data_IF_992794515471
#
_entry.id   IF_992794515471
#
_cell.length_a   1.000
_cell.length_b   1.000
_cell.length_c   1.000
_cell.angle_alpha   90.00
_cell.angle_beta   90.00
_cell.angle_gamma   90.00
#
_symmetry.space_group_name_H-M   'P 1'
#
loop_
_entity.id
_entity.type
_entity.pdbx_description
1 polymer ?
#
# COMPACT_ATOMS: atom_id res chain seq x y z
N UNK A 1 23.74 3.86 1.03
CA UNK A 1 22.54 3.41 0.01
C UNK A 1 22.41 4.79 -0.25
N UNK A 2 21.41 5.02 -1.89
CA UNK A 2 20.92 5.74 -2.25
C UNK A 2 19.11 5.85 -1.88
N UNK A 3 19.08 6.90 -1.98
CA UNK A 3 17.54 6.91 -1.17
C UNK A 3 16.64 6.58 -3.06
N UNK A 4 15.62 6.12 -2.80
CA UNK A 4 14.61 5.84 -4.13
C UNK A 4 13.04 6.14 -3.88
N UNK A 5 12.58 6.31 -5.04
CA UNK A 5 11.35 6.27 -5.09
C UNK A 5 10.54 4.85 -5.62
N UNK A 6 9.95 4.18 -4.91
CA UNK A 6 9.44 2.94 -4.98
C UNK A 6 8.02 2.82 -5.43
N UNK A 7 7.55 2.24 -6.32
CA UNK A 7 6.14 1.91 -6.48
C UNK A 7 5.80 0.40 -6.14
N UNK A 8 4.96 0.33 -5.41
CA UNK A 8 4.52 -1.11 -5.20
C UNK A 8 3.23 -1.23 -5.70
N UNK A 9 2.67 -2.31 -6.29
CA UNK A 9 1.13 -2.53 -6.82
C UNK A 9 0.65 -3.96 -6.13
N UNK A 10 -0.13 -3.96 -5.74
CA UNK A 10 -1.14 -4.59 -4.83
C UNK A 10 -2.25 -4.52 -4.13
N UNK A 11 -3.16 -5.77 -4.70
CA UNK A 11 -4.15 -5.53 -4.53
C UNK A 11 -5.24 -5.02 -3.12
N UNK A 12 -4.46 -5.21 -2.34
CA UNK A 12 -5.02 -5.02 -0.80
C UNK A 12 -3.86 -4.50 0.07
N UNK A 13 -3.86 -3.13 0.69
CA UNK A 13 -2.75 -3.34 1.57
C UNK A 13 -3.14 -2.07 2.23
N UNK A 14 -2.94 -2.20 3.95
CA UNK A 14 -2.22 -2.86 4.06
C UNK A 14 -3.26 -4.19 4.76
N UNK A 15 -2.04 -5.50 4.45
CA UNK A 15 -2.74 -6.82 4.58
C UNK A 15 -1.62 -7.93 5.17
N UNK A 16 -2.14 -8.45 6.25
CA UNK A 16 -1.35 -9.43 6.97
C UNK A 16 -1.67 -10.47 6.66
N UNK A 17 -2.70 -10.96 6.07
CA UNK A 17 -2.68 -12.54 6.07
C UNK A 17 -2.45 -12.82 4.38
N UNK A 18 -2.01 -14.05 3.89
CA UNK A 18 -1.55 -14.63 3.21
C UNK A 18 -0.06 -14.77 2.75
N UNK A 19 0.88 -15.06 2.15
CA UNK A 19 2.74 -14.47 1.87
C UNK A 19 2.75 -13.69 1.43
N UNK A 20 1.68 -13.70 0.04
CA UNK A 20 2.35 -12.30 -0.74
C UNK A 20 2.14 -11.13 -0.27
N UNK A 21 0.90 -11.32 0.53
CA UNK A 21 0.35 -9.77 1.68
C UNK A 21 1.68 -9.41 2.67
N UNK A 22 1.71 -10.71 3.74
CA UNK A 22 2.69 -10.17 4.13
C UNK A 22 4.68 -9.99 3.68
N UNK A 23 4.66 -10.45 2.42
CA UNK A 23 5.78 -9.99 1.46
C UNK A 23 5.94 -8.70 1.25
N UNK A 24 4.87 -8.30 0.68
CA UNK A 24 4.85 -6.98 0.26
C UNK A 24 4.57 -5.57 1.66
N UNK A 25 4.37 -6.11 2.92
CA UNK A 25 3.95 -5.41 3.58
C UNK A 25 5.20 -5.23 4.90
N UNK A 26 6.21 -6.42 4.83
CA UNK A 26 7.65 -6.56 5.43
C UNK A 26 8.06 -5.94 4.42
N UNK A 27 8.65 -5.69 3.39
CA UNK A 27 9.19 -5.25 2.42
C UNK A 27 9.41 -3.90 2.53
N UNK A 28 7.95 -3.32 2.28
CA UNK A 28 7.24 -1.94 2.50
C UNK A 28 8.73 -1.31 3.71
N UNK A 29 8.10 -1.96 4.55
CA UNK A 29 8.34 -1.30 5.95
C UNK A 29 9.89 -1.48 5.75
N UNK A 30 10.80 -2.76 5.62
CA UNK A 30 12.10 -2.35 5.48
C UNK A 30 12.60 -1.57 4.43
N UNK A 31 11.93 -1.23 3.44
CA UNK A 31 12.55 -0.27 2.65
C UNK A 31 12.30 1.30 3.07
N UNK A 32 11.14 1.18 3.87
CA UNK A 32 10.97 2.94 4.36
C UNK A 32 11.84 3.05 5.68
N UNK A 33 12.14 2.10 6.42
CA UNK A 33 12.93 2.45 7.62
C UNK A 33 14.25 2.49 6.98
N UNK A 34 15.00 1.99 5.76
CA UNK A 34 15.92 2.44 4.92
C UNK A 34 16.22 4.08 4.32
N UNK A 35 15.03 4.48 4.86
CA UNK A 35 14.70 5.87 3.89
C UNK A 35 14.23 5.71 2.31
N UNK A 36 14.18 4.76 1.98
CA UNK A 36 13.06 5.20 0.73
C UNK A 36 11.99 5.48 0.60
N UNK A 37 11.45 6.62 -0.43
CA UNK A 37 9.55 6.73 -0.15
C UNK A 37 9.15 5.84 -1.24
N UNK A 38 8.55 4.97 -0.49
CA UNK A 38 7.39 3.77 -0.67
C UNK A 38 5.82 4.26 -1.16
N UNK A 39 5.55 4.77 -2.54
CA UNK A 39 4.43 4.77 -2.96
C UNK A 39 3.62 3.28 -3.23
N UNK A 40 2.21 3.10 -2.61
CA UNK A 40 1.74 2.20 -2.68
C UNK A 40 0.19 2.49 -3.60
N UNK A 41 -0.10 1.62 -4.82
CA UNK A 41 -1.27 1.24 -5.40
C UNK A 41 -1.82 0.21 -5.00
N UNK A 42 -2.89 0.51 -4.22
CA UNK A 42 -4.05 -0.72 -4.14
C UNK A 42 -5.59 -0.54 -4.24
N UNK A 43 -6.42 -1.35 -3.91
CA UNK A 43 -7.71 -0.91 -4.23
C UNK A 43 -8.31 -0.78 -3.04
N UNK A 44 -10.02 -0.40 -3.03
CA UNK A 44 -10.44 -0.02 -1.37
C UNK A 44 -11.28 -1.19 -1.46
N UNK A 45 -11.36 -2.40 -1.64
CA UNK A 45 -11.95 -3.42 -1.73
C UNK A 45 -12.40 -3.81 -0.13
N UNK A 46 -11.45 -3.33 0.98
CA UNK A 46 -11.76 -3.92 2.16
C UNK A 46 -11.47 -2.42 3.10
N UNK A 47 -12.22 -1.08 2.57
CA UNK A 47 -12.32 0.15 3.15
C UNK A 47 -13.80 0.46 3.00
N UNK A 48 -14.38 0.58 4.15
CA UNK A 48 -15.86 1.08 4.43
C UNK A 48 -16.05 2.41 3.64
N UNK A 49 -14.67 3.29 4.06
CA UNK A 49 -14.65 4.94 3.77
C UNK A 49 -13.61 4.95 2.41
N UNK A 50 -14.53 4.61 0.88
CA UNK A 50 -14.03 5.63 -0.39
C UNK A 50 -13.59 6.54 -0.14
N UNK A 51 -13.94 7.89 0.60
CA UNK A 51 -12.91 9.13 0.20
C UNK A 51 -11.88 9.01 0.84
N UNK A 52 -11.22 8.13 1.31
CA UNK A 52 -9.63 8.09 1.76
C UNK A 52 -9.04 7.47 0.35
N UNK A 53 -8.85 8.41 -0.68
CA UNK A 53 -8.08 7.85 -1.70
C UNK A 53 -6.88 8.01 -1.57
N UNK A 54 -6.02 8.67 -0.61
CA UNK A 54 -4.60 8.90 -0.73
C UNK A 54 -4.23 9.10 1.38
N UNK A 55 -3.59 8.02 1.35
CA UNK A 55 -3.41 8.09 2.62
C UNK A 55 -1.40 8.35 3.01
N UNK A 56 -1.22 9.01 3.74
CA UNK A 56 0.67 9.52 3.67
C UNK A 56 0.49 9.03 5.43
N UNK A 57 1.64 8.79 5.43
CA UNK A 57 2.63 7.97 6.63
C UNK A 57 4.13 8.23 6.35
N UNK A 58 5.27 9.27 6.68
CA UNK A 58 6.25 9.83 6.71
C UNK A 58 6.91 9.29 5.62
N UNK A 59 7.24 8.42 5.02
CA UNK A 59 7.59 7.46 3.78
C UNK A 59 6.97 6.78 2.99
N UNK A 60 5.69 6.55 3.47
CA UNK A 60 4.93 5.76 2.81
C UNK A 60 4.03 6.60 2.51
N UNK A 61 3.44 6.43 0.84
CA UNK A 61 2.17 7.10 0.46
C UNK A 61 1.05 5.68 -0.29
N UNK A 62 0.24 5.86 0.03
CA UNK A 62 -0.81 4.77 -0.21
C UNK A 62 -1.73 5.77 -1.20
N UNK A 63 -1.89 5.09 -2.38
CA UNK A 63 -3.44 5.80 -3.02
C UNK A 63 -4.40 4.25 -3.60
N UNK A 64 -5.64 4.75 -2.85
CA UNK A 64 -6.72 3.52 -3.19
C UNK A 64 -7.54 3.76 -4.67
N UNK A 65 -7.60 2.89 -5.14
CA UNK A 65 -8.50 2.98 -6.57
C UNK A 65 -10.15 2.43 -6.06
N UNK A 66 -10.92 2.66 -6.32
CA UNK A 66 -12.57 2.53 -6.46
C UNK A 66 -12.79 0.74 -7.36
N UNK A 67 -12.86 0.33 -6.69
CA UNK A 67 -13.69 -1.14 -7.33
C UNK A 67 -14.57 -0.97 -8.28
N UNK A 68 -14.62 -1.69 -8.99
CA UNK A 68 -15.97 -1.55 -9.94
C UNK A 68 -16.61 -2.28 -9.33
N UNK A 69 -16.91 -3.12 -8.53
CA UNK A 69 -17.76 -3.88 -7.64
C UNK A 69 -17.86 -3.96 -6.25
N UNK A 70 -19.12 -3.13 -5.63
CA UNK A 70 -19.12 -2.75 -4.43
C UNK A 70 -20.15 -3.69 -3.41
N UNK A 71 -20.12 -5.45 -3.98
CA UNK A 71 -21.27 -6.46 -3.84
C UNK A 71 -20.24 -7.35 -3.12
N UNK A 72 -19.22 -7.22 -1.94
CA UNK A 72 -19.08 -8.12 -1.06
C UNK A 72 -18.80 -7.39 0.03
#
# INVERSE_FOLDING_TARGET
MSIMKILHIYHIYPALFGGASRVVYEVTKELTKRGHKVSILTTDAYFDDKNEQEYKNGNITIFRFSTLFSWF
#
